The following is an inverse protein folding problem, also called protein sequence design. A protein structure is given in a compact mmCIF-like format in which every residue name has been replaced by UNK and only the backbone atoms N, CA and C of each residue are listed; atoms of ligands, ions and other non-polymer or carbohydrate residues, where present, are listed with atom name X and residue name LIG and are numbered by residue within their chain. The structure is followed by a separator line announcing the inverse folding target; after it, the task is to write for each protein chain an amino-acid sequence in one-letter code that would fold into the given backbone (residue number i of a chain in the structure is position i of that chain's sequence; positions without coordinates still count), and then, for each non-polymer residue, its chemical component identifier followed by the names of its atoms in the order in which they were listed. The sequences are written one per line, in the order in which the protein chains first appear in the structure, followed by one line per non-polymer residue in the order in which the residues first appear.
data_IF_545923116950
#
_entry.id   IF_545923116950
#
_cell.length_a   1.000
_cell.length_b   1.000
_cell.length_c   1.000
_cell.angle_alpha   90.00
_cell.angle_beta   90.00
_cell.angle_gamma   90.00
#
_symmetry.space_group_name_H-M   'P 1'
#
loop_
_entity.id
_entity.type
_entity.pdbx_description
1 polymer ?
#
# COMPACT_ATOMS: atom_id res chain seq x y z
N UNK A 1 16.49 -0.46 -10.29
CA UNK A 1 14.94 0.00 -9.52
C UNK A 1 15.24 1.91 -10.07
N UNK A 2 14.62 2.26 -11.20
CA UNK A 2 14.65 3.41 -11.35
C UNK A 2 14.28 4.78 -10.02
N UNK A 3 14.59 5.12 -9.56
CA UNK A 3 14.46 6.28 -8.41
C UNK A 3 13.31 7.12 -9.53
N UNK A 4 12.30 7.49 -8.80
CA UNK A 4 10.75 8.62 -9.22
C UNK A 4 12.21 9.79 -8.72
N UNK A 5 11.95 10.81 -10.01
CA UNK A 5 12.64 12.12 -10.11
C UNK A 5 11.37 12.86 -9.20
N UNK A 6 11.85 13.82 -8.30
CA UNK A 6 10.75 14.71 -8.09
C UNK A 6 10.33 15.63 -8.55
N UNK A 7 10.61 15.91 -9.54
CA UNK A 7 10.38 17.27 -10.61
C UNK A 7 9.17 17.07 -11.20
N UNK A 8 7.83 15.72 -10.73
CA UNK A 8 6.89 15.21 -11.81
C UNK A 8 6.02 14.84 -10.61
N UNK A 9 4.78 14.78 -11.09
CA UNK A 9 3.95 14.43 -10.00
C UNK A 9 3.97 12.80 -9.44
N UNK A 10 3.11 12.43 -8.08
CA UNK A 10 4.03 11.35 -7.70
C UNK A 10 2.57 10.35 -8.88
N UNK A 11 2.05 10.66 -9.30
CA UNK A 11 0.56 9.68 -9.87
C UNK A 11 1.73 8.32 -10.40
N UNK A 12 1.36 7.09 -10.14
CA UNK A 12 2.15 6.10 -10.86
C UNK A 12 0.84 4.94 -11.59
N UNK A 13 -0.34 4.98 -11.37
CA UNK A 13 -1.44 4.28 -12.36
C UNK A 13 -2.80 5.04 -12.08
N UNK A 14 -3.59 5.19 -13.02
CA UNK A 14 -5.01 5.38 -13.18
C UNK A 14 -5.59 4.07 -13.30
N UNK A 15 -6.39 3.84 -12.54
CA UNK A 15 -7.21 2.60 -12.12
C UNK A 15 -8.91 2.97 -12.44
N UNK A 16 -9.52 2.37 -13.43
CA UNK A 16 -11.03 2.83 -13.52
C UNK A 16 -11.63 1.29 -13.65
N UNK A 17 -13.30 1.41 -13.06
CA UNK A 17 -14.29 0.22 -12.84
C UNK A 17 -15.02 0.70 -13.42
N UNK A 18 -15.90 -0.02 -14.20
CA UNK A 18 -17.11 0.07 -14.48
C UNK A 18 -17.84 -1.24 -14.36
N UNK A 19 -19.21 -1.08 -13.60
CA UNK A 19 -20.09 -1.71 -13.40
C UNK A 19 -21.19 -1.41 -14.26
N UNK A 20 -22.77 -2.71 -13.56
CA UNK A 20 -24.30 -2.19 -14.15
C UNK A 20 -24.95 -0.97 -13.73
N UNK A 21 -24.54 -1.23 -12.21
CA UNK A 21 -24.89 0.39 -11.61
C UNK A 21 -23.34 1.13 -10.63
N UNK A 22 -23.65 1.62 -9.84
CA UNK A 22 -22.27 2.68 -9.02
C UNK A 22 -21.82 1.31 -7.74
N UNK A 23 -22.58 0.35 -7.16
CA UNK A 23 -22.24 -0.46 -6.22
C UNK A 23 -21.29 -1.62 -6.80
N UNK A 24 -22.26 -1.77 -8.32
CA UNK A 24 -20.92 -2.62 -8.82
C UNK A 24 -19.71 -2.45 -9.28
N UNK A 25 -19.73 -1.09 -9.74
CA UNK A 25 -18.78 -0.61 -9.87
C UNK A 25 -17.82 -0.13 -8.54
N UNK A 26 -18.23 0.36 -7.21
CA UNK A 26 -17.33 0.52 -6.50
C UNK A 26 -17.04 -1.16 -5.61
N UNK A 27 -17.69 -1.88 -5.66
CA UNK A 27 -17.51 -3.53 -5.52
C UNK A 27 -16.05 -3.82 -6.48
N UNK A 28 -16.45 -3.42 -7.51
CA UNK A 28 -14.80 -4.15 -8.65
C UNK A 28 -13.63 -2.90 -8.20
N UNK A 29 -14.20 -1.78 -8.12
CA UNK A 29 -12.86 -1.04 -7.26
C UNK A 29 -11.76 -1.58 -6.21
N UNK A 30 -13.14 -1.78 -5.29
CA UNK A 30 -12.59 -2.23 -3.99
C UNK A 30 -11.99 -3.53 -3.92
N UNK A 31 -12.39 -4.65 -5.39
CA UNK A 31 -11.09 -5.75 -4.87
C UNK A 31 -10.13 -5.33 -6.29
N UNK A 32 -10.19 -4.31 -7.09
CA UNK A 32 -8.96 -3.85 -7.71
C UNK A 32 -7.89 -3.28 -7.14
N UNK A 33 -8.42 -2.93 -5.87
CA UNK A 33 -7.42 -1.61 -4.85
C UNK A 33 -7.08 -3.15 -3.90
N UNK A 34 -7.39 -3.86 -3.55
CA UNK A 34 -7.08 -5.21 -3.07
C UNK A 34 -6.06 -5.97 -4.02
N UNK A 35 -5.75 -5.75 -5.07
CA UNK A 35 -5.11 -6.79 -5.82
C UNK A 35 -4.15 -6.46 -6.36
N UNK A 36 -3.69 -5.06 -5.89
CA UNK A 36 -2.62 -4.17 -6.42
C UNK A 36 -1.19 -4.17 -5.33
N UNK A 37 -0.37 -4.86 -5.80
CA UNK A 37 0.72 -5.10 -4.88
C UNK A 37 1.98 -4.17 -5.63
N UNK A 38 2.15 -3.04 -5.02
CA UNK A 38 3.18 -1.65 -5.20
C UNK A 38 4.22 -1.83 -3.87
N UNK A 39 5.71 -1.79 -3.97
CA UNK A 39 6.83 -2.08 -3.40
C UNK A 39 7.46 -1.17 -3.37
N UNK A 40 8.27 -0.90 -2.71
CA UNK A 40 9.39 0.01 -2.58
C UNK A 40 9.28 1.82 -2.72
N UNK A 41 7.47 2.13 -2.60
CA UNK A 41 7.13 3.26 -2.68
C UNK A 41 5.90 3.00 -1.45
N UNK A 42 5.97 4.46 -0.76
CA UNK A 42 4.25 4.61 -0.15
C UNK A 42 3.39 4.77 -1.02
N UNK A 43 1.92 4.50 -1.29
CA UNK A 43 0.95 4.47 -1.94
C UNK A 43 -0.21 5.00 -1.47
N UNK A 44 -1.01 5.70 -2.21
CA UNK A 44 -2.90 6.52 -0.92
C UNK A 44 -3.47 5.26 -0.97
N UNK A 45 -3.14 4.25 -1.44
CA UNK A 45 -4.02 2.82 -1.86
C UNK A 45 -4.74 2.89 -0.79
N UNK A 46 -4.71 2.98 0.80
CA UNK A 46 -5.45 2.58 2.18
C UNK A 46 -6.47 3.45 2.50
N UNK A 47 -5.99 4.67 1.69
CA UNK A 47 -6.66 5.62 2.13
C UNK A 47 -8.03 5.55 0.96
N UNK A 48 -7.72 4.89 -0.54
CA UNK A 48 -8.66 4.87 -1.22
C UNK A 48 -9.86 3.88 -1.10
N UNK A 49 -9.17 2.71 0.04
CA UNK A 49 -9.64 1.56 0.34
C UNK A 49 -10.84 2.15 1.19
N UNK A 50 -10.72 3.12 2.55
CA UNK A 50 -11.39 3.48 3.51
C UNK A 50 -12.51 4.49 2.77
N UNK A 51 -12.51 5.57 1.50
CA UNK A 51 -12.93 5.77 1.13
C UNK A 51 -14.32 5.01 0.38
N UNK A 52 -14.05 4.13 -0.34
CA UNK A 52 -14.76 2.75 -0.95
C UNK A 52 -15.77 2.35 -0.10
N UNK A 53 -14.92 2.45 0.90
CA UNK A 53 -15.65 1.40 2.45
C UNK A 53 -16.55 2.46 3.32
N UNK A 54 -16.36 3.35 3.18
CA UNK A 54 -17.39 4.85 3.87
C UNK A 54 -18.74 4.63 3.36
N UNK A 55 -20.33 4.96 3.94
CA UNK A 55 -21.60 4.15 3.33
C UNK A 55 -22.22 5.28 2.74
N UNK A 56 -21.49 6.98 3.13
CA UNK A 56 -22.09 7.62 2.41
C UNK A 56 -22.03 8.26 0.99
N UNK A 57 -20.15 7.19 0.78
CA UNK A 57 -19.63 7.07 -0.59
C UNK A 57 -20.60 5.90 -1.39
N UNK A 58 -20.55 4.65 -1.06
CA UNK A 58 -21.64 4.20 -1.24
C UNK A 58 -23.18 4.85 -1.48
N UNK A 59 -23.31 5.53 -0.87
CA UNK A 59 -24.79 5.75 -1.35
C UNK A 59 -24.99 6.90 -2.16
N UNK A 60 -23.47 7.24 -2.66
CA UNK A 60 -23.13 8.34 -3.83
C UNK A 60 -23.76 9.52 -3.51
N UNK A 61 -24.03 10.14 -2.02
CA UNK A 61 -24.54 11.34 -1.73
C UNK A 61 -23.18 12.56 -0.89
N UNK A 62 -22.80 13.05 -2.42
CA UNK A 62 -20.85 13.62 -1.79
C UNK A 62 -21.26 14.62 -2.34
N UNK A 63 -20.51 15.54 -0.96
CA UNK A 63 -19.76 16.97 -1.06
C UNK A 63 -18.65 17.35 -1.74
N UNK A 64 -18.87 18.53 -1.97
CA UNK A 64 -16.98 18.43 -2.16
C UNK A 64 -16.02 18.78 -0.79
N UNK A 65 -16.90 19.14 0.68
CA UNK A 65 -16.26 18.61 2.19
C UNK A 65 -16.11 17.27 2.55
N UNK A 66 -16.67 16.35 1.69
CA UNK A 66 -17.03 14.59 1.97
C UNK A 66 -15.69 14.41 3.00
N UNK A 67 -14.24 14.25 2.18
CA UNK A 67 -12.68 14.22 2.81
C UNK A 67 -12.72 14.91 4.43
N UNK A 68 -13.25 16.42 4.28
CA UNK A 68 -12.60 17.05 5.48
C UNK A 68 -13.47 16.88 6.90
N UNK A 69 -14.94 16.27 5.98
CA UNK A 69 -15.36 16.18 7.56
C UNK A 69 -14.76 14.14 8.40
N UNK A 70 -14.18 14.52 7.08
CA UNK A 70 -13.74 12.69 7.49
C UNK A 70 -12.37 12.50 7.84
N UNK A 71 -11.68 13.15 9.25
CA UNK A 71 -10.31 12.75 9.45
C UNK A 71 -9.79 11.25 9.47
N UNK A 72 -10.79 10.35 10.16
CA UNK A 72 -10.65 8.81 10.50
C UNK A 72 -10.30 8.37 8.70
N UNK A 73 -10.74 8.81 7.51
CA UNK A 73 -10.37 8.27 5.69
C UNK A 73 -8.93 8.05 5.72
N UNK A 74 -8.06 9.01 6.56
CA UNK A 74 -6.81 9.29 6.37
C UNK A 74 -5.61 8.38 7.11
N UNK A 75 -6.51 7.98 8.11
CA UNK A 75 -5.67 6.66 9.56
C UNK A 75 -5.98 5.31 8.81
N UNK A 76 -6.27 5.20 7.71
CA UNK A 76 -6.67 3.96 7.13
C UNK A 76 -5.22 3.08 7.46
N UNK A 77 -6.06 1.88 8.04
CA UNK A 77 -5.29 0.67 8.58
C UNK A 77 -3.98 0.10 7.33
N UNK A 78 -2.90 0.12 7.47
CA UNK A 78 -1.66 -0.32 6.36
C UNK A 78 -1.61 -1.69 6.69
N UNK A 79 -1.18 -2.51 6.19
CA UNK A 79 -1.26 -3.89 5.42
C UNK A 79 0.10 -3.88 5.86
N UNK A 80 0.19 -5.22 7.21
CA UNK A 80 1.27 -5.63 8.13
C UNK A 80 2.53 -6.56 7.25
N UNK A 81 1.89 -6.69 5.61
CA UNK A 81 3.59 -6.45 4.99
C UNK A 81 4.24 -7.85 5.79
N UNK A 82 3.59 -9.60 5.87
CA UNK A 82 4.14 -9.58 6.88
C UNK A 82 5.05 -11.00 6.48
N UNK A 83 4.64 -11.21 4.61
CA UNK A 83 5.52 -12.30 3.88
C UNK A 83 6.81 -11.59 3.33
N UNK A 84 6.81 -10.39 3.05
CA UNK A 84 7.86 -9.49 2.83
C UNK A 84 8.82 -9.87 4.18
N UNK A 85 8.42 -9.15 5.25
CA UNK A 85 9.09 -9.17 6.86
C UNK A 85 9.82 -10.52 6.57
N UNK A 86 9.30 -12.05 6.35
CA UNK A 86 10.10 -13.10 6.58
C UNK A 86 11.25 -13.57 5.56
N UNK A 87 10.52 -12.95 4.51
CA UNK A 87 11.74 -13.41 3.36
C UNK A 87 12.95 -12.23 3.38
N UNK A 88 12.78 -11.06 3.82
CA UNK A 88 14.19 -10.26 4.35
C UNK A 88 14.50 -11.01 5.36
N UNK A 89 14.19 -10.96 6.41
CA UNK A 89 14.69 -11.97 7.63
C UNK A 89 15.40 -13.04 6.62
N UNK A 90 14.81 -14.17 5.97
CA UNK A 90 15.34 -15.37 5.66
C UNK A 90 16.66 -14.93 4.75
N UNK A 91 16.51 -13.63 4.03
CA UNK A 91 17.94 -13.67 2.87
C UNK A 91 18.76 -12.97 3.84
N UNK A 92 18.31 -12.04 5.03
CA UNK A 92 19.52 -11.55 5.84
C UNK A 92 20.08 -12.85 6.44
N UNK A 93 19.96 -13.70 6.89
CA UNK A 93 20.08 -14.58 7.76
C UNK A 93 21.01 -15.43 6.96
N UNK A 94 20.31 -16.12 5.66
CA UNK A 94 21.29 -16.81 4.88
C UNK A 94 22.62 -15.85 3.65
N UNK A 95 22.28 -14.39 3.68
CA UNK A 95 23.47 -14.17 3.29
C UNK A 95 24.74 -13.65 4.19
N UNK A 96 24.28 -12.99 5.07
CA UNK A 96 25.16 -12.73 6.15
C UNK A 96 25.35 -13.66 7.28
N UNK A 97 24.56 -14.52 7.87
CA UNK A 97 24.81 -15.19 8.75
C UNK A 97 24.85 -17.04 8.70
N UNK A 98 25.14 -17.53 7.50
CA UNK A 98 25.28 -18.67 6.91
C UNK A 98 25.68 -19.47 7.75
N UNK A 99 26.27 -19.71 8.77
CA UNK A 99 27.31 -20.48 9.58
C UNK A 99 26.79 -19.86 11.15
N UNK A 100 25.30 -18.81 11.52
CA UNK A 100 25.47 -18.53 12.56
C UNK A 100 26.39 -17.15 12.63
N UNK A 101 26.05 -16.64 13.75
CA UNK A 101 26.65 -15.40 14.01
C UNK A 101 28.32 -15.56 14.04
N UNK A 102 28.63 -14.77 13.19
CA UNK A 102 30.10 -15.17 12.99
C UNK A 102 31.03 -14.58 14.35
N UNK A 103 31.88 -15.92 14.34
CA UNK A 103 33.04 -15.50 15.67
C UNK A 103 34.01 -14.21 15.42
N UNK A 104 33.59 -13.71 16.59
CA UNK A 104 33.78 -12.14 16.69
C UNK A 104 35.31 -11.82 15.59
N UNK A 105 35.69 -11.08 15.32
CA UNK A 105 36.27 -10.39 14.15
C UNK A 105 37.82 -10.80 15.01
N UNK A 106 38.18 -11.82 14.22
CA UNK A 106 40.01 -11.77 14.50
C UNK A 106 40.89 -10.76 13.98
N UNK A 107 40.96 -9.69 14.87
CA UNK A 107 41.26 -8.35 15.05
C UNK A 107 42.84 -9.05 14.22
N UNK A 108 43.21 -8.24 13.02
CA UNK A 108 44.24 -8.74 12.47
C UNK A 108 45.78 -7.91 12.75
N UNK A 109 46.20 -8.28 14.06
CA UNK A 109 47.34 -7.34 14.68
C UNK A 109 48.80 -7.56 12.90
#
# INVERSE_FOLDING_TARGET
MRRSRPHFDSMLAKMTCRGRDFGAAVARARRGLAEFRIRGVTTNIPFLQAVLDDPQFQAGDLSTSFIDERPELVRANISKDRGTKVLNWLADITVNQPNGAGAAAIDPA
#
